data_IF_900426971328
#
_entry.id   IF_900426971328
#
_cell.length_a   1.000
_cell.length_b   1.000
_cell.length_c   1.000
_cell.angle_alpha   90.00
_cell.angle_beta   90.00
_cell.angle_gamma   90.00
#
_symmetry.space_group_name_H-M   'P 1'
#
loop_
_entity.id
_entity.type
_entity.pdbx_description
1 polymer ?
#
# COMPACT_ATOMS: atom_id res chain seq x y z
N UNK A 1 -1.43 -16.54 -17.31
CA UNK A 1 -1.27 -16.08 -16.58
C UNK A 1 -0.68 -15.89 -15.71
N UNK A 2 0.13 -17.15 -15.49
CA UNK A 2 1.28 -16.88 -14.83
C UNK A 2 2.06 -15.83 -14.29
N UNK A 3 2.37 -15.13 -15.39
CA UNK A 3 2.94 -13.71 -14.88
C UNK A 3 2.47 -12.62 -14.24
N UNK A 4 1.12 -12.45 -14.52
CA UNK A 4 0.49 -11.26 -13.50
C UNK A 4 0.88 -11.95 -12.17
N UNK A 5 0.44 -13.33 -11.65
CA UNK A 5 0.50 -13.24 -10.20
C UNK A 5 1.20 -13.08 -9.68
N UNK A 6 2.24 -12.90 -10.00
CA UNK A 6 4.35 -12.69 -9.73
C UNK A 6 3.71 -11.29 -10.03
N UNK A 7 3.47 -10.62 -11.36
CA UNK A 7 3.67 -8.96 -10.60
C UNK A 7 2.91 -8.38 -9.37
N UNK A 8 1.79 -9.41 -9.41
CA UNK A 8 0.85 -8.45 -7.99
C UNK A 8 1.68 -8.96 -6.81
N UNK A 9 2.08 -10.20 -6.17
CA UNK A 9 2.92 -10.24 -5.32
C UNK A 9 4.19 -9.00 -5.39
N UNK A 10 4.92 -8.67 -6.59
CA UNK A 10 6.07 -7.49 -6.64
C UNK A 10 5.45 -6.56 -6.09
N UNK A 11 4.29 -6.21 -6.60
CA UNK A 11 3.88 -4.77 -6.04
C UNK A 11 3.10 -4.72 -5.12
N UNK A 12 2.62 -5.82 -4.50
CA UNK A 12 1.82 -6.08 -3.19
C UNK A 12 3.57 -5.67 -2.04
N UNK A 13 4.84 -6.79 -2.68
CA UNK A 13 6.03 -6.45 -2.00
C UNK A 13 6.28 -4.83 -1.80
N UNK A 14 6.36 -4.11 -2.92
CA UNK A 14 6.64 -2.88 -3.06
C UNK A 14 5.89 -1.65 -1.85
N UNK A 15 4.23 -1.89 -1.81
CA UNK A 15 3.04 -1.75 -1.39
C UNK A 15 3.66 -1.69 0.25
N UNK A 16 3.77 -2.64 0.13
CA UNK A 16 4.26 -3.43 1.98
C UNK A 16 5.78 -2.49 2.58
N UNK A 17 6.42 -2.33 1.69
CA UNK A 17 7.84 -1.93 1.77
C UNK A 17 7.88 -0.29 2.20
N UNK A 18 6.78 0.26 0.99
CA UNK A 18 7.00 2.12 1.31
C UNK A 18 5.96 2.15 2.57
N UNK A 19 4.66 1.36 2.97
CA UNK A 19 4.00 1.31 3.89
C UNK A 19 4.66 1.22 5.30
N UNK A 20 5.88 0.42 5.44
CA UNK A 20 6.87 0.35 6.47
C UNK A 20 7.38 1.57 6.34
N UNK A 21 8.11 2.32 5.50
CA UNK A 21 9.08 2.92 5.38
C UNK A 21 7.92 4.05 5.67
N UNK A 22 7.22 4.64 5.41
CA UNK A 22 5.81 5.47 5.89
C UNK A 22 5.71 5.69 7.65
N UNK A 23 5.56 4.46 8.04
CA UNK A 23 4.94 4.10 9.09
C UNK A 23 6.53 4.17 10.12
N UNK A 24 7.76 4.05 9.88
CA UNK A 24 8.98 4.41 10.83
C UNK A 24 9.20 5.79 10.84
N UNK A 25 9.17 6.58 9.84
CA UNK A 25 9.09 7.79 9.07
C UNK A 25 7.97 8.57 10.24
N UNK A 26 6.55 8.33 9.77
CA UNK A 26 5.71 8.46 10.82
C UNK A 26 5.44 8.56 12.47
N UNK A 27 6.31 7.51 13.04
CA UNK A 27 6.59 6.98 14.35
C UNK A 27 7.59 8.12 14.72
N UNK A 28 8.56 8.14 13.79
CA UNK A 28 9.80 9.39 14.51
C UNK A 28 9.38 10.83 14.45
N UNK A 29 8.14 11.20 13.57
CA UNK A 29 8.21 12.30 13.49
C UNK A 29 6.91 12.51 14.79
N UNK A 30 5.59 11.51 14.67
CA UNK A 30 5.06 12.14 16.15
C UNK A 30 5.95 12.02 17.77
N UNK A 31 7.47 11.20 17.79
CA UNK A 31 8.04 11.25 18.85
C UNK A 31 8.61 12.55 18.89
N UNK A 32 9.09 13.10 18.00
CA UNK A 32 10.01 14.40 17.56
C UNK A 32 8.84 15.46 17.94
N UNK A 33 7.51 15.21 17.52
CA UNK A 33 6.88 16.96 17.55
C UNK A 33 5.82 16.63 19.23
N UNK A 34 6.18 15.29 19.77
CA UNK A 34 5.88 15.76 21.00
C UNK A 34 6.99 15.69 22.35
N UNK A 35 7.95 15.93 21.80
CA UNK A 35 9.27 15.86 22.50
C UNK A 35 10.09 16.95 22.17
N UNK A 36 10.27 18.00 21.72
CA UNK A 36 11.20 18.92 21.19
C UNK A 36 12.00 19.41 21.83
N UNK A 37 13.51 19.16 21.49
CA UNK A 37 14.48 19.46 22.13
C UNK A 37 14.71 21.11 22.46
N UNK A 38 15.10 21.28 24.07
CA UNK A 38 15.05 22.57 24.26
C UNK A 38 15.83 23.65 23.16
N UNK A 39 15.47 24.47 22.79
CA UNK A 39 16.00 25.06 21.49
C UNK A 39 15.64 25.13 20.23
N UNK A 40 15.19 24.35 19.87
CA UNK A 40 14.36 23.71 18.42
C UNK A 40 13.65 24.95 18.42
N UNK A 41 13.89 25.73 16.82
CA UNK A 41 12.78 26.49 16.29
C UNK A 41 11.59 26.12 15.92
N UNK A 42 11.12 24.97 15.94
CA UNK A 42 9.95 24.97 15.44
C UNK A 42 9.14 24.74 16.32
N UNK A 43 7.85 25.56 16.43
CA UNK A 43 7.17 26.25 17.08
C UNK A 43 6.83 26.54 18.27
N UNK A 44 8.46 26.90 18.02
CA UNK A 44 9.00 28.26 19.37
C UNK A 44 9.48 27.12 20.08
N UNK A 45 9.65 25.76 20.20
CA UNK A 45 10.32 25.28 21.18
C UNK A 45 8.64 24.17 21.93
N UNK A 46 7.70 24.54 21.31
CA UNK A 46 6.66 24.04 22.59
C UNK A 46 6.45 22.60 21.01
N UNK A 47 6.48 21.48 22.21
CA UNK A 47 5.30 20.18 21.59
C UNK A 47 4.15 20.65 21.09
N UNK A 48 3.72 20.09 19.95
CA UNK A 48 2.39 20.03 19.28
C UNK A 48 1.80 18.47 18.59
N UNK A 49 0.59 18.91 18.12
CA UNK A 49 0.52 17.61 17.86
C UNK A 49 0.05 17.97 16.32
N UNK A 50 0.70 16.87 15.58
CA UNK A 50 0.39 17.04 13.98
C UNK A 50 -0.64 15.99 13.81
N UNK A 51 -2.00 16.08 13.45
CA UNK A 51 -3.11 15.41 13.28
C UNK A 51 -2.65 14.63 11.90
N UNK A 52 -1.99 14.76 10.97
CA UNK A 52 -1.94 14.04 9.64
C UNK A 52 -0.98 13.03 9.90
N UNK A 53 0.21 12.85 10.62
CA UNK A 53 0.54 11.76 11.35
C UNK A 53 -0.04 10.35 11.86
N UNK A 54 -0.50 10.36 12.92
CA UNK A 54 -1.57 9.44 13.45
C UNK A 54 -2.64 9.15 12.47
N UNK A 55 -3.17 9.81 10.88
CA UNK A 55 -3.87 9.27 10.17
C UNK A 55 -2.62 8.32 9.31
N UNK A 56 -1.79 8.87 9.30
CA UNK A 56 -0.46 7.99 8.04
C UNK A 56 -0.22 6.81 8.51
N UNK A 57 0.15 6.72 9.80
CA UNK A 57 0.41 5.90 11.25
C UNK A 57 -1.01 5.11 10.55
N UNK A 58 -2.44 5.29 10.91
CA UNK A 58 -3.25 4.32 11.11
C UNK A 58 -3.43 3.76 9.67
N UNK A 59 -3.17 4.41 8.58
CA UNK A 59 -3.21 4.08 6.94
C UNK A 59 -2.08 3.21 6.65
N UNK A 60 -0.88 3.27 7.49
CA UNK A 60 0.12 2.10 6.43
C UNK A 60 -0.07 1.29 7.62
N UNK A 61 -0.54 1.03 8.52
CA UNK A 61 -0.75 0.13 10.04
C UNK A 61 -1.89 -0.98 9.09
N UNK A 62 -3.06 -0.56 8.34
CA UNK A 62 -3.97 -1.22 7.81
C UNK A 62 -3.56 -2.20 6.68
N UNK A 63 -3.02 -0.87 5.82
CA UNK A 63 -2.36 -1.27 4.29
C UNK A 63 -1.22 -2.67 4.52
N UNK A 64 -0.65 -2.77 5.60
CA UNK A 64 0.39 -3.36 5.93
C UNK A 64 -0.38 -4.36 6.75
N UNK A 65 -1.57 -5.02 7.17
CA UNK A 65 -1.99 -5.55 7.06
C UNK A 65 -2.88 -6.74 6.19
N UNK A 66 -3.02 -5.86 5.14
CA UNK A 66 -3.66 -6.15 4.15
C UNK A 66 -2.84 -6.64 3.02
N UNK A 67 -2.00 -6.09 3.10
CA UNK A 67 -0.67 -6.45 2.21
C UNK A 67 0.03 -8.18 2.85
N UNK A 68 0.27 -8.06 3.63
CA UNK A 68 0.36 -9.29 4.37
C UNK A 68 -0.40 -10.39 4.16
N UNK A 69 -1.82 -10.35 4.43
CA UNK A 69 -2.91 -11.15 4.08
C UNK A 69 -3.03 -11.78 2.57
N UNK A 70 -3.30 -10.68 1.65
CA UNK A 70 -3.21 -11.12 0.54
C UNK A 70 -1.44 -11.95 0.08
N UNK A 71 -0.68 -11.06 0.34
CA UNK A 71 0.95 -11.64 -0.08
C UNK A 71 0.51 -13.37 0.63
N UNK A 72 0.05 -13.59 2.27
CA UNK A 72 -0.04 -14.34 2.59
C UNK A 72 -0.55 -15.96 2.39
N UNK A 73 -2.02 -15.26 1.65
CA UNK A 73 -3.11 -15.68 0.33
C UNK A 73 -2.61 -16.79 -0.84
N UNK A 74 -1.77 -15.63 -1.27
CA UNK A 74 -1.11 -16.48 -2.54
C UNK A 74 -0.03 -17.64 -2.27
N UNK A 75 0.47 -17.46 -0.88
CA UNK A 75 1.38 -18.74 -0.49
C UNK A 75 1.08 -19.42 0.03
N UNK A 76 -0.21 -19.15 0.63
CA UNK A 76 -0.89 -20.44 1.89
C UNK A 76 -2.21 -20.79 0.95
N UNK A 77 -2.15 -21.71 0.48
CA UNK A 77 -3.06 -22.26 -0.60
C UNK A 77 -4.05 -23.20 0.56
N UNK A 78 -3.44 -23.69 2.10
CA UNK A 78 -3.71 -24.52 2.86
C UNK A 78 -4.61 -23.81 3.62
N UNK A 79 -5.01 -22.39 3.40
CA UNK A 79 -5.68 -21.68 4.80
C UNK A 79 -7.13 -21.35 3.74
N UNK A 80 -8.05 -22.51 4.44
CA UNK A 80 -9.44 -21.89 3.56
C UNK A 80 -10.43 -20.84 4.54
N UNK A 81 -9.35 -19.73 4.04
CA UNK A 81 -10.62 -18.54 4.56
C UNK A 81 -11.82 -18.17 4.00
N UNK A 82 -12.72 -18.07 4.39
CA UNK A 82 -14.06 -17.76 3.99
C UNK A 82 -14.31 -16.11 3.02
N UNK A 83 -13.24 -15.49 3.56
CA UNK A 83 -13.03 -14.15 2.86
C UNK A 83 -11.40 -13.46 3.39
N UNK A 84 -10.98 -13.12 2.41
CA UNK A 84 -11.31 -12.30 0.64
C UNK A 84 -10.83 -14.05 0.21
N UNK A 85 -11.95 -14.11 -1.25
CA UNK A 85 -11.33 -15.34 -1.96
C UNK A 85 -11.70 -14.44 -3.37
N UNK A 86 -12.26 -13.54 -3.38
CA UNK A 86 -12.73 -13.33 -5.11
C UNK A 86 -12.22 -11.76 -5.29
N UNK A 87 -12.06 -11.68 -6.68
CA UNK A 87 -11.67 -10.13 -7.22
C UNK A 87 -12.24 -9.01 -6.82
N UNK A 88 -13.59 -9.51 -6.46
CA UNK A 88 -14.09 -8.38 -5.79
C UNK A 88 -13.97 -7.92 -4.36
N UNK A 89 -13.78 -8.62 -3.44
CA UNK A 89 -13.12 -8.54 -2.31
C UNK A 89 -12.31 -8.05 -2.05
N UNK A 90 -11.18 -8.01 -3.16
CA UNK A 90 -9.90 -7.61 -3.10
C UNK A 90 -10.16 -6.19 -3.28
N UNK A 91 -10.88 -5.95 -4.58
CA UNK A 91 -10.99 -4.25 -4.94
C UNK A 91 -11.55 -3.36 -4.08
N UNK A 92 -12.53 -4.56 -3.54
CA UNK A 92 -13.05 -3.75 -2.01
C UNK A 92 -12.24 -2.81 -1.29
N UNK A 93 -11.38 -3.84 -0.65
CA UNK A 93 -10.55 -3.29 0.57
C UNK A 93 -9.21 -2.62 -0.64
N UNK A 94 -9.04 -2.81 -1.86
CA UNK A 94 -8.57 -1.55 -1.91
C UNK A 94 -8.79 -0.24 -2.25
N UNK A 95 -10.38 -0.14 -2.76
CA UNK A 95 -10.68 1.11 -2.23
C UNK A 95 -10.66 1.83 -1.42
N UNK A 96 -11.13 0.97 -0.17
CA UNK A 96 -10.81 1.35 0.67
C UNK A 96 -9.70 2.16 1.49
N UNK A 97 -8.41 1.40 0.93
CA UNK A 97 -7.27 1.67 1.32
C UNK A 97 -6.86 3.05 0.58
N UNK A 98 -7.44 2.84 -1.00
CA UNK A 98 -7.12 4.22 -1.53
C UNK A 98 -7.68 5.56 -1.24
N UNK A 99 -8.67 5.67 -0.73
CA UNK A 99 -9.07 6.78 0.02
C UNK A 99 -8.31 7.10 1.53
N UNK A 100 -7.94 6.33 2.13
CA UNK A 100 -6.87 6.58 3.32
C UNK A 100 -5.59 7.31 2.53
N UNK A 101 -4.96 6.48 1.82
CA UNK A 101 -3.77 7.07 1.50
C UNK A 101 -3.94 8.46 0.49
N UNK A 102 -4.91 8.56 -0.48
CA UNK A 102 -5.35 10.10 -0.97
C UNK A 102 -6.04 10.85 -0.02
N UNK A 103 -6.65 10.92 1.14
CA UNK A 103 -6.73 11.64 2.31
C UNK A 103 -5.48 11.98 3.38
N UNK A 104 -4.73 11.26 3.77
CA UNK A 104 -3.12 10.97 4.00
C UNK A 104 -2.53 12.20 2.94
N UNK A 105 -2.29 11.88 2.12
CA UNK A 105 -1.29 12.37 0.94
C UNK A 105 -1.76 13.79 0.69
N UNK A 106 -3.31 13.92 0.98
CA UNK A 106 -3.71 15.48 0.64
C UNK A 106 -3.73 16.27 1.48
N UNK A 107 -4.20 15.80 2.59
CA UNK A 107 -3.89 16.57 4.21
C UNK A 107 -2.35 16.84 4.30
N UNK A 108 -1.23 16.07 4.23
CA UNK A 108 -0.07 16.22 4.21
C UNK A 108 0.46 17.52 2.90
N UNK A 109 0.30 17.21 1.53
CA UNK A 109 0.63 18.23 0.57
C UNK A 109 -0.74 19.75 1.15
N UNK A 110 -1.81 19.74 1.90
CA UNK A 110 -2.01 20.80 1.77
C UNK A 110 -1.70 21.81 3.64
N UNK A 111 -1.26 20.71 4.40
CA UNK A 111 -1.01 21.26 5.52
C UNK A 111 0.71 21.88 5.54
N UNK A 112 1.14 21.26 4.73
CA UNK A 112 3.02 20.92 5.28
C UNK A 112 3.20 22.05 3.82
N UNK A 113 2.68 22.28 2.72
CA UNK A 113 3.10 23.02 1.84
C UNK A 113 4.43 23.04 1.09
N UNK A 114 4.80 23.61 1.00
CA UNK A 114 6.22 23.77 0.08
C UNK A 114 7.29 23.97 0.96
N UNK A 115 7.88 22.69 1.32
CA UNK A 115 8.93 22.49 2.13
C UNK A 115 10.51 22.57 1.01
N UNK A 116 10.51 23.36 0.16
CA UNK A 116 12.08 23.45 -0.34
C UNK A 116 12.76 24.58 0.10
N UNK A 117 12.23 25.61 1.28
CA UNK A 117 13.13 26.40 1.95
C UNK A 117 13.35 26.15 3.10
N UNK A 118 13.25 24.95 3.96
CA UNK A 118 14.02 24.62 4.92
C UNK A 118 14.59 23.19 5.27
N UNK A 119 15.22 22.53 3.52
CA UNK A 119 15.53 21.43 3.31
C UNK A 119 17.51 21.50 4.15
N UNK A 120 17.77 22.66 4.53
CA UNK A 120 18.87 22.61 5.49
C UNK A 120 18.13 21.93 6.67
N UNK A 121 17.18 21.68 7.38
CA UNK A 121 16.56 21.48 8.78
C UNK A 121 16.30 19.47 8.29
N UNK A 122 16.86 18.50 9.43
CA UNK A 122 16.41 17.61 9.45
C UNK A 122 15.08 17.27 9.48
N UNK A 123 14.52 18.09 10.35
CA UNK A 123 12.65 18.15 10.33
C UNK A 123 12.11 18.10 8.99
N UNK A 124 12.40 19.02 8.14
CA UNK A 124 11.49 18.94 6.99
C UNK A 124 12.02 18.16 5.90
N UNK A 125 13.46 17.55 6.11
CA UNK A 125 14.08 16.14 5.21
C UNK A 125 13.11 15.26 5.56
N UNK A 126 12.32 14.95 6.44
CA UNK A 126 11.36 13.60 7.12
C UNK A 126 9.51 14.13 6.63
N UNK A 127 9.74 15.31 6.35
CA UNK A 127 8.68 15.45 6.45
C UNK A 127 8.14 15.67 4.62
N UNK A 128 9.59 15.77 4.25
CA UNK A 128 9.36 15.54 2.39
C UNK A 128 9.56 14.41 1.76
N UNK A 129 10.40 13.58 3.20
CA UNK A 129 10.05 11.61 2.74
C UNK A 129 9.02 11.31 2.75
N UNK A 130 8.38 11.76 4.33
CA UNK A 130 6.41 11.44 4.65
C UNK A 130 5.91 11.37 3.32
N UNK A 131 5.92 12.83 2.32
CA UNK A 131 5.13 13.26 1.68
C UNK A 131 5.36 12.51 0.12
N UNK A 132 6.51 12.57 0.11
CA UNK A 132 6.48 11.72 -1.04
C UNK A 132 6.65 9.86 -1.00
N UNK A 133 6.76 9.51 0.61
CA UNK A 133 6.29 7.74 0.13
C UNK A 133 4.81 8.02 0.22
N UNK A 134 3.87 8.78 1.05
CA UNK A 134 2.19 8.97 0.96
C UNK A 134 2.19 9.38 -0.64
N UNK A 135 2.57 10.04 -1.07
CA UNK A 135 2.10 9.50 -3.06
C UNK A 135 2.63 8.50 -3.37
N UNK A 136 3.70 8.05 -3.46
CA UNK A 136 4.41 6.72 -3.77
C UNK A 136 3.55 5.04 -3.42
N UNK A 137 2.89 5.23 -2.48
CA UNK A 137 2.13 4.55 -1.92
C UNK A 137 0.11 4.17 -2.67
N UNK A 138 0.09 5.76 -2.48
CA UNK A 138 -1.40 5.65 -3.37
C UNK A 138 -1.07 5.43 -4.95
N UNK A 139 0.24 6.01 -5.98
CA UNK A 139 0.30 5.59 -6.86
C UNK A 139 0.48 4.19 -6.75
N UNK A 140 0.94 3.58 -6.20
CA UNK A 140 1.30 1.94 -6.22
C UNK A 140 -0.28 1.34 -5.90
N UNK A 141 -1.39 1.70 -5.25
CA UNK A 141 -2.25 1.70 -4.65
C UNK A 141 -3.66 1.61 -6.15
N UNK A 142 -2.86 2.75 -7.02
CA UNK A 142 -3.47 3.17 -8.32
C UNK A 142 -3.29 1.93 -9.08
N UNK A 143 -2.28 1.80 -9.11
CA UNK A 143 -1.92 0.44 -9.94
C UNK A 143 -2.04 -0.84 -10.14
N UNK A 144 -1.99 -1.29 -8.57
CA UNK A 144 -2.87 -2.80 -8.23
C UNK A 144 -4.25 -2.75 -8.58
N UNK A 145 -4.88 -1.52 -8.19
CA UNK A 145 -6.63 -1.16 -8.83
C UNK A 145 -6.90 -1.44 -10.37
N UNK A 146 -5.90 -0.35 -10.72
CA UNK A 146 -5.59 -0.82 -12.46
C UNK A 146 -5.71 -2.02 -12.73
N UNK A 147 -4.63 -2.74 -12.70
CA UNK A 147 -4.26 -3.81 -13.00
C UNK A 147 -5.17 -5.21 -12.96
N UNK A 148 -5.72 -4.95 -11.71
CA UNK A 148 -7.18 -6.01 -10.81
C UNK A 148 -8.00 -5.51 -12.05
N UNK A 149 -8.42 -4.18 -12.00
CA UNK A 149 -9.32 -3.84 -13.13
C UNK A 149 -9.40 -4.38 -14.90
N UNK A 150 -7.81 -3.93 -15.32
CA UNK A 150 -7.96 -5.18 -16.69
C UNK A 150 -7.90 -6.42 -16.66
N UNK A 151 -7.62 -7.01 -14.94
CA UNK A 151 -7.78 -8.89 -15.57
C UNK A 151 -9.38 -8.73 -15.52
N UNK A 152 -10.21 -8.36 -14.50
CA UNK A 152 -11.62 -8.45 -14.61
C UNK A 152 -12.48 -8.15 -15.61
N UNK A 153 -12.17 -7.27 -16.51
CA UNK A 153 -12.65 -6.87 -17.82
C UNK A 153 -12.06 -7.45 -18.88
N UNK A 154 -10.86 -8.18 -18.85
CA UNK A 154 -10.59 -9.25 -19.81
C UNK A 154 -11.41 -10.70 -19.77
N UNK A 155 -11.68 -10.80 -18.20
CA UNK A 155 -11.95 -12.08 -18.16
C UNK A 155 -13.52 -12.06 -18.74
N UNK A 156 -14.30 -10.64 -18.62
CA UNK A 156 -15.44 -10.77 -18.58
C UNK A 156 -15.81 -10.41 -20.22
N UNK A 157 -14.72 -9.90 -21.20
CA UNK A 157 -14.32 -10.40 -22.72
C UNK A 157 -14.94 -11.15 -23.10
N UNK A 158 -14.13 -12.76 -22.37
CA UNK A 158 -13.85 -14.14 -23.02
C UNK A 158 -15.01 -14.87 -21.82
N UNK A 159 -16.09 -14.02 -21.67
CA UNK A 159 -17.18 -15.17 -21.23
C UNK A 159 -17.14 -15.56 -19.73
N UNK A 160 -15.87 -15.12 -19.07
CA UNK A 160 -15.16 -15.49 -17.66
C UNK A 160 -16.42 -14.42 -16.48
N UNK A 161 -16.17 -15.09 -15.54
CA UNK A 161 -16.95 -14.14 -14.34
C UNK A 161 -16.70 -12.99 -13.62
N UNK A 162 -15.87 -12.68 -13.88
CA UNK A 162 -14.90 -11.13 -13.50
C UNK A 162 -14.83 -11.32 -12.10
N UNK A 163 -15.50 -10.44 -11.69
CA UNK A 163 -15.53 -9.95 -9.88
C UNK A 163 -15.78 -11.55 -9.40
N UNK A 164 -16.33 -12.42 -9.95
CA UNK A 164 -16.17 -13.70 -9.38
C UNK A 164 -15.69 -14.90 -9.25
N UNK A 165 -14.47 -14.58 -10.14
CA UNK A 165 -13.56 -15.29 -10.42
C UNK A 165 -12.45 -15.59 -8.88
N UNK A 166 -11.82 -16.68 -8.31
CA UNK A 166 -11.32 -16.98 -7.91
C UNK A 166 -9.84 -15.93 -7.68
N UNK A 167 -8.99 -15.80 -6.54
CA UNK A 167 -7.78 -14.92 -6.49
C UNK A 167 -7.15 -16.01 -7.23
N UNK A 168 -5.75 -15.38 -7.63
CA UNK A 168 -4.54 -16.66 -8.13
C UNK A 168 -3.64 -17.25 -6.79
N UNK A 169 -3.44 -18.42 -6.59
CA UNK A 169 -2.72 -18.87 -5.72
C UNK A 169 -1.44 -19.53 -6.35
N UNK A 170 -0.69 -19.89 -5.50
CA UNK A 170 0.71 -20.17 -6.04
C UNK A 170 0.93 -21.69 -6.47
N UNK A 171 -0.11 -22.23 -6.13
CA UNK A 171 0.03 -23.72 -7.21
C UNK A 171 -0.40 -23.67 -8.17
N UNK A 172 -1.48 -22.93 -9.07
CA UNK A 172 -2.11 -22.28 -9.85
C UNK A 172 -1.51 -21.88 -10.99
N UNK A 173 -0.64 -20.52 -10.00
CA UNK A 173 0.70 -20.27 -10.95
C UNK A 173 1.62 -21.42 -11.87
N UNK A 174 1.85 -22.08 -10.56
CA UNK A 174 2.74 -23.41 -10.87
C UNK A 174 2.39 -24.16 -12.23
N UNK A 175 1.63 -24.59 -11.96
CA UNK A 175 0.30 -25.57 -12.82
C UNK A 175 0.32 -25.24 -14.18
N UNK A 176 -0.14 -23.45 -14.45
CA UNK A 176 -0.09 -22.88 -15.61
C UNK A 176 1.11 -22.81 -16.12
N UNK A 177 2.38 -22.79 -15.20
CA UNK A 177 3.58 -22.65 -15.70
C UNK A 177 4.14 -23.86 -16.70
N UNK A 178 3.43 -25.45 -15.97
CA UNK A 178 3.89 -26.21 -15.91
C UNK A 178 3.21 -26.80 -17.84
N UNK A 179 1.96 -26.43 -17.44
CA UNK A 179 1.29 -26.95 -18.74
C UNK A 179 1.90 -25.62 -20.01
N UNK A 180 2.08 -24.58 -19.83
CA UNK A 180 2.97 -23.73 -20.73
C UNK A 180 4.38 -24.20 -21.28
N UNK A 181 5.01 -24.76 -20.50
CA UNK A 181 6.15 -26.09 -20.72
C UNK A 181 6.07 -27.33 -21.57
N UNK A 182 4.66 -27.29 -21.74
CA UNK A 182 4.45 -28.73 -22.66
C UNK A 182 4.89 -30.26 -21.84
N UNK A 183 5.47 -29.79 -20.51
CA UNK A 183 5.16 -30.85 -19.21
C UNK A 183 4.03 -31.62 -18.77
N UNK A 184 3.88 -32.51 -20.09
CA UNK A 184 3.11 -33.67 -19.41
C UNK A 184 3.28 -34.50 -18.22
N UNK A 185 2.54 -34.69 -17.47
CA UNK A 185 2.88 -35.43 -16.38
C UNK A 185 3.27 -36.46 -15.95
#
# INVERSE_FOLDING_TARGET
>A
MGNLGWIRVGIYGALLVFSFILLALSCARINYTLHLPSGDPLNGGRDFYDPVIPELIFTTLVTIGWSCLMLFLFFSDAVRSRFPRLYGDELIGLVILWFFWIGGAGAASSIWGDLSFCQQFQACRILSALEAFAWFGWLTLTGIITLSTVVVLRSRKHGGKGLAEPLPTLNGAVEERKENMGVEA
#
